data_IF_894251439694
#
_entry.id   IF_894251439694
#
_cell.length_a   1.000
_cell.length_b   1.000
_cell.length_c   1.000
_cell.angle_alpha   90.00
_cell.angle_beta   90.00
_cell.angle_gamma   90.00
#
_symmetry.space_group_name_H-M   'P 1'
#
loop_
_entity.id
_entity.type
_entity.pdbx_description
1 polymer ?
#
# COMPACT_ATOMS: atom_id res chain seq x y z
N UNK A 1 -4.57 -12.17 -18.51
CA UNK A 1 -4.36 -11.90 -17.17
C UNK A 1 -5.92 -10.83 -17.13
N UNK A 2 -6.33 -10.83 -15.47
CA UNK A 2 -6.98 -9.89 -14.80
C UNK A 2 -6.75 -8.54 -15.05
N UNK A 3 -7.38 -7.84 -15.40
CA UNK A 3 -7.29 -6.18 -15.40
C UNK A 3 -7.57 -6.03 -14.21
N UNK A 4 -8.75 -5.91 -13.37
CA UNK A 4 -9.07 -5.56 -12.44
C UNK A 4 -9.31 -6.96 -11.49
N UNK A 5 -9.87 -6.73 -9.64
CA UNK A 5 -10.54 -7.49 -8.78
C UNK A 5 -11.62 -6.77 -8.64
N UNK A 6 -13.10 -7.23 -8.69
CA UNK A 6 -14.36 -6.77 -8.70
C UNK A 6 -14.52 -7.17 -7.02
N UNK A 7 -14.65 -6.53 -5.81
CA UNK A 7 -14.57 -6.67 -4.14
C UNK A 7 -16.15 -6.40 -4.21
N UNK A 8 -16.63 -5.83 -4.82
CA UNK A 8 -18.31 -5.59 -4.83
C UNK A 8 -18.36 -3.99 -4.52
N UNK A 9 -17.46 -3.59 -3.16
CA UNK A 9 -17.40 -2.27 -3.24
C UNK A 9 -16.60 -1.29 -3.87
N UNK A 10 -15.46 -1.70 -4.34
CA UNK A 10 -14.15 -1.27 -5.16
C UNK A 10 -13.81 -2.11 -6.47
N UNK A 11 -12.82 -2.07 -7.12
CA UNK A 11 -12.10 -2.39 -8.53
C UNK A 11 -10.99 -2.20 -7.77
N UNK A 12 -10.29 -3.14 -7.64
CA UNK A 12 -8.67 -3.25 -7.67
C UNK A 12 -8.07 -3.26 -9.17
N UNK A 13 -7.17 -2.53 -9.43
CA UNK A 13 -6.66 -2.67 -10.94
C UNK A 13 -5.45 -3.66 -10.29
N UNK A 14 -5.56 -4.77 -10.08
CA UNK A 14 -4.24 -5.32 -10.18
C UNK A 14 -3.32 -5.80 -11.57
N UNK A 15 -3.83 -5.57 -12.19
CA UNK A 15 -3.06 -5.68 -13.75
C UNK A 15 -2.34 -4.31 -13.64
N UNK A 16 -1.85 -3.63 -12.68
CA UNK A 16 -1.42 -2.45 -12.92
C UNK A 16 0.00 -2.43 -12.81
N UNK A 17 0.77 -3.29 -12.45
CA UNK A 17 2.17 -3.87 -12.47
C UNK A 17 2.22 -4.01 -13.62
N UNK A 18 2.08 -4.81 -14.11
CA UNK A 18 2.23 -5.25 -15.54
C UNK A 18 2.26 -4.28 -16.15
N UNK A 19 1.41 -3.22 -16.59
CA UNK A 19 1.26 -2.62 -17.55
C UNK A 19 2.30 -1.03 -17.02
N UNK A 20 2.64 -0.70 -15.39
CA UNK A 20 3.36 0.33 -15.46
C UNK A 20 4.54 0.33 -14.38
N UNK A 21 4.85 -1.43 -14.26
CA UNK A 21 5.96 -1.75 -13.63
C UNK A 21 5.61 -1.08 -11.90
N UNK A 22 4.70 -0.89 -12.04
CA UNK A 22 4.35 -0.57 -10.32
C UNK A 22 2.90 -1.39 -9.78
N UNK A 23 2.76 -1.35 -8.66
CA UNK A 23 1.14 -2.27 -8.36
C UNK A 23 0.29 -0.79 -7.74
N UNK A 24 -0.81 -1.02 -7.95
CA UNK A 24 -1.74 -0.30 -7.02
C UNK A 24 -1.56 0.34 -5.63
N UNK A 25 -2.02 1.08 -5.12
CA UNK A 25 -1.75 1.66 -3.91
C UNK A 25 -3.19 1.90 -3.39
N UNK A 26 -3.14 1.36 -1.95
CA UNK A 26 -4.81 1.71 -1.68
C UNK A 26 -4.77 3.09 -0.53
N UNK A 27 -5.17 3.83 -1.20
CA UNK A 27 -5.73 5.15 -0.19
C UNK A 27 -6.82 5.01 0.93
N UNK A 28 -6.18 4.61 2.23
CA UNK A 28 -7.22 4.15 3.17
C UNK A 28 -7.87 5.03 3.63
N UNK A 29 -7.59 6.84 3.80
CA UNK A 29 -8.32 7.70 4.42
C UNK A 29 -10.34 7.03 3.67
N UNK A 30 -11.20 7.40 4.63
CA UNK A 30 -12.59 7.50 4.33
C UNK A 30 -12.82 5.80 4.43
N UNK A 31 -11.79 4.77 4.00
CA UNK A 31 -12.17 3.26 4.21
C UNK A 31 -12.80 2.44 5.33
N UNK A 32 -13.37 1.54 5.16
CA UNK A 32 -13.36 0.22 6.82
C UNK A 32 -11.94 -0.02 7.20
N UNK A 33 -12.07 -0.67 8.27
CA UNK A 33 -10.33 -1.36 8.10
C UNK A 33 -11.07 -2.76 7.35
N UNK A 34 -11.72 -3.50 7.05
CA UNK A 34 -12.20 -4.76 6.54
C UNK A 34 -11.97 -4.01 4.93
N UNK A 35 -12.21 -3.44 4.24
CA UNK A 35 -12.24 -2.50 2.96
C UNK A 35 -10.60 -2.31 2.60
N UNK A 36 -10.32 -1.86 3.69
CA UNK A 36 -8.86 -1.81 3.19
C UNK A 36 -7.79 -3.14 3.33
N UNK A 37 -8.13 -3.95 4.04
CA UNK A 37 -7.64 -5.42 4.10
C UNK A 37 -8.00 -6.36 3.26
N UNK A 38 -9.28 -6.22 2.72
CA UNK A 38 -9.67 -6.59 1.38
C UNK A 38 -9.16 -6.42 -0.16
N UNK A 39 -8.43 -5.56 0.07
CA UNK A 39 -8.19 -4.57 -1.30
C UNK A 39 -6.34 -4.87 -1.48
N UNK A 40 -6.21 -4.66 -0.07
CA UNK A 40 -4.37 -5.42 0.08
C UNK A 40 -4.61 -6.68 -0.31
N UNK A 41 -5.17 -7.82 0.41
CA UNK A 41 -5.11 -8.66 0.30
C UNK A 41 -5.05 -9.19 -1.48
N UNK A 42 -6.41 -8.64 -2.52
CA UNK A 42 -6.51 -8.87 -3.77
C UNK A 42 -5.07 -8.24 -4.10
N UNK A 43 -4.58 -6.73 -3.69
CA UNK A 43 -3.25 -6.84 -4.71
C UNK A 43 -1.98 -7.56 -4.05
N UNK A 44 -1.81 -8.34 -3.05
CA UNK A 44 -0.47 -8.96 -2.52
C UNK A 44 -0.76 -10.53 -3.24
N UNK A 45 -2.45 -11.15 -3.20
CA UNK A 45 -2.35 -12.49 -3.90
C UNK A 45 -2.06 -12.27 -5.35
N UNK A 46 -2.53 -11.04 -6.03
CA UNK A 46 -1.64 -11.23 -7.34
C UNK A 46 -0.35 -10.94 -7.63
N UNK A 47 0.20 -9.71 -6.65
CA UNK A 47 1.45 -9.30 -7.02
C UNK A 47 2.34 -9.65 -6.23
N UNK A 48 2.24 -10.15 -5.50
CA UNK A 48 2.79 -10.01 -3.86
C UNK A 48 3.82 -9.16 -3.05
N UNK A 49 2.94 -7.57 -3.92
CA UNK A 49 3.45 -6.72 -2.82
C UNK A 49 2.15 -5.85 -2.91
N UNK A 50 1.69 -5.14 -1.70
CA UNK A 50 0.50 -4.10 -1.60
C UNK A 50 0.98 -3.06 -0.28
N UNK A 51 0.34 -1.85 -0.77
CA UNK A 51 0.33 -0.45 0.00
C UNK A 51 -0.57 -0.09 0.19
N UNK A 52 -0.77 0.50 1.61
CA UNK A 52 -1.66 1.01 1.70
C UNK A 52 -1.17 2.37 2.56
N UNK A 53 -2.03 3.69 1.79
CA UNK A 53 -1.54 4.86 2.75
C UNK A 53 -2.47 5.50 3.12
N UNK A 54 -1.87 6.96 3.94
CA UNK A 54 -2.84 7.18 5.41
C UNK A 54 -3.53 6.60 5.95
N UNK A 55 -2.93 5.17 6.31
CA UNK A 55 -3.68 4.21 6.88
C UNK A 55 -3.59 4.76 8.75
N UNK A 56 -4.48 4.30 9.29
CA UNK A 56 -4.43 4.97 11.04
C UNK A 56 -4.20 3.32 11.00
N UNK A 57 -4.25 3.24 12.92
CA UNK A 57 -3.61 2.00 13.51
C UNK A 57 -5.26 0.48 13.44
N UNK A 58 -6.19 1.03 13.63
CA UNK A 58 -7.18 0.81 13.28
C UNK A 58 -7.35 -0.24 11.60
N UNK A 59 -7.02 0.31 10.94
CA UNK A 59 -6.26 -0.12 9.63
C UNK A 59 -5.52 -1.67 9.91
N UNK A 60 -4.08 -1.11 10.04
CA UNK A 60 -3.21 -2.19 10.56
C UNK A 60 -3.63 -3.36 11.65
N UNK A 61 -4.22 -3.01 12.42
CA UNK A 61 -4.56 -4.08 13.64
C UNK A 61 -5.74 -4.89 12.86
N UNK A 62 -6.34 -4.80 11.87
CA UNK A 62 -7.30 -5.46 11.05
C UNK A 62 -6.65 -6.11 9.90
N UNK A 63 -5.32 -5.77 9.21
CA UNK A 63 -5.02 -6.21 8.16
C UNK A 63 -3.86 -7.02 8.56
N UNK A 64 -3.43 -6.99 10.09
CA UNK A 64 -2.30 -7.46 10.75
C UNK A 64 -2.81 -9.40 10.77
N UNK A 65 -3.76 -9.30 11.41
CA UNK A 65 -4.87 -11.01 11.53
C UNK A 65 -5.41 -11.50 9.99
N UNK A 66 -5.25 -10.83 9.21
CA UNK A 66 -5.40 -11.56 7.64
C UNK A 66 -4.04 -12.01 7.05
N UNK A 67 -3.51 -10.64 7.09
CA UNK A 67 -2.00 -10.79 6.29
C UNK A 67 -0.69 -10.37 7.66
N UNK A 68 -0.51 -11.12 8.13
CA UNK A 68 0.87 -11.48 9.40
C UNK A 68 2.09 -10.87 9.00
N UNK A 69 2.01 -11.07 8.06
CA UNK A 69 3.51 -10.26 7.36
C UNK A 69 3.51 -8.58 7.02
N UNK A 70 2.30 -8.21 6.78
CA UNK A 70 2.40 -6.73 6.78
C UNK A 70 3.00 -5.67 7.50
N UNK A 71 3.44 -5.08 7.67
CA UNK A 71 4.82 -3.98 8.49
C UNK A 71 3.57 -2.29 8.26
N UNK A 72 3.87 -1.78 9.84
CA UNK A 72 3.20 -0.93 9.73
C UNK A 72 3.95 0.33 10.00
N UNK A 73 4.50 1.60 9.24
CA UNK A 73 5.17 2.41 9.23
C UNK A 73 4.37 3.69 9.29
N UNK A 74 4.24 3.93 11.08
CA UNK A 74 3.32 4.51 11.68
C UNK A 74 3.06 6.29 11.53
N UNK A 75 4.62 6.52 10.93
CA UNK A 75 4.60 8.26 10.96
C UNK A 75 4.36 8.84 9.27
N UNK A 76 4.33 7.39 8.29
CA UNK A 76 4.20 7.66 6.84
C UNK A 76 2.72 7.21 6.77
N UNK A 77 2.21 6.64 8.20
CA UNK A 77 1.11 5.96 7.99
C UNK A 77 0.89 5.40 7.13
N UNK A 78 1.83 4.19 6.78
CA UNK A 78 1.59 3.02 5.58
C UNK A 78 1.23 1.42 6.71
N UNK A 79 0.62 0.59 5.13
CA UNK A 79 0.69 -0.52 5.50
C UNK A 79 1.53 -0.81 4.52
N UNK A 80 2.47 -2.12 4.66
CA UNK A 80 3.24 -2.31 3.64
C UNK A 80 3.12 -3.87 3.73
N UNK A 81 3.02 -4.47 2.22
CA UNK A 81 3.26 -5.74 2.29
C UNK A 81 4.19 -6.07 1.17
N UNK A 82 5.38 -7.39 1.32
CA UNK A 82 6.38 -7.46 0.54
C UNK A 82 7.00 -8.74 0.67
N UNK A 83 5.98 -9.43 -0.59
CA UNK A 83 6.57 -10.72 -0.54
C UNK A 83 7.51 -11.25 -1.66
N UNK A 84 7.49 -10.36 -2.77
CA UNK A 84 8.00 -10.12 -4.29
C UNK A 84 8.42 -8.93 -4.05
N UNK A 85 9.69 -8.34 -3.71
CA UNK A 85 10.11 -6.78 -3.89
C UNK A 85 10.04 -6.90 -4.95
N UNK A 86 10.72 -5.60 -5.52
CA UNK A 86 10.62 -5.19 -6.76
C UNK A 86 11.93 -4.60 -7.01
N UNK A 87 12.27 -4.58 -8.31
CA UNK A 87 13.97 -4.38 -8.66
C UNK A 87 14.13 -3.31 -8.47
N UNK A 88 15.47 -2.80 -7.66
CA UNK A 88 15.49 -1.50 -7.41
C UNK A 88 16.50 -0.93 -8.76
N UNK A 89 15.55 0.19 -9.11
CA UNK A 89 15.83 1.66 -10.04
C UNK A 89 17.62 1.70 -9.78
N UNK A 90 17.68 2.22 -10.85
CA UNK A 90 19.76 2.91 -10.88
C UNK A 90 19.16 4.28 -10.76
N UNK A 91 19.96 5.32 -9.98
CA UNK A 91 20.00 6.42 -9.66
C UNK A 91 19.53 7.04 -8.10
N UNK A 92 19.65 8.26 -8.05
CA UNK A 92 19.33 8.48 -6.86
C UNK A 92 18.07 9.92 -6.81
N UNK A 93 16.66 9.49 -5.84
CA UNK A 93 16.12 10.10 -5.70
C UNK A 93 15.97 11.33 -4.30
N UNK A 94 15.59 12.56 -4.28
CA UNK A 94 15.84 13.13 -2.70
C UNK A 94 14.06 13.63 -2.69
N UNK A 95 14.25 13.39 -1.12
CA UNK A 95 12.70 13.84 -0.24
C UNK A 95 12.91 14.87 0.18
N UNK A 96 12.27 16.62 0.15
CA UNK A 96 12.94 17.52 0.86
C UNK A 96 11.57 18.10 1.16
N UNK A 97 11.94 18.52 2.63
CA UNK A 97 11.17 19.11 2.98
C UNK A 97 11.73 20.66 4.06
N UNK A 98 10.48 21.39 4.12
CA UNK A 98 10.87 22.33 4.82
C UNK A 98 10.89 22.57 6.16
N UNK A 99 10.13 21.50 6.66
CA UNK A 99 10.14 21.29 8.40
C UNK A 99 10.00 20.00 9.05
N UNK A 100 9.74 19.71 10.39
CA UNK A 100 9.42 18.66 10.78
C UNK A 100 8.06 18.38 10.72
N UNK A 101 6.99 19.33 10.48
CA UNK A 101 5.53 19.23 10.37
C UNK A 101 4.67 18.19 9.10
N UNK A 102 6.11 18.44 7.78
CA UNK A 102 6.28 17.62 6.59
C UNK A 102 6.72 16.37 7.04
N UNK A 103 7.06 16.08 8.30
CA UNK A 103 7.60 14.09 8.46
C UNK A 103 6.69 13.29 7.95
N UNK A 104 5.27 13.33 8.49
CA UNK A 104 4.38 12.24 7.88
C UNK A 104 4.45 12.10 6.35
N UNK A 105 4.43 13.39 5.47
CA UNK A 105 4.54 13.30 3.98
C UNK A 105 5.69 12.99 3.54
N UNK A 106 6.93 13.13 3.97
CA UNK A 106 8.47 12.63 3.71
C UNK A 106 8.28 10.74 3.96
N UNK A 107 8.02 10.94 4.98
CA UNK A 107 7.98 9.15 5.23
C UNK A 107 6.30 8.19 4.65
N UNK A 108 5.81 8.82 4.49
CA UNK A 108 4.65 8.14 2.86
C UNK A 108 5.18 8.50 1.57
N UNK A 109 6.26 8.98 1.39
CA UNK A 109 6.96 9.17 0.09
C UNK A 109 8.51 8.32 -0.19
N UNK A 110 8.52 7.83 1.14
CA UNK A 110 9.90 6.99 1.23
C UNK A 110 9.88 5.30 1.31
#
# INVERSE_FOLDING_TARGET
>A
MAAFVDLGFAKVDVGRLERRGFPEAALATGKTPDDVTQILQALVEKNGIALATRAGSQHFERVIQVLPDARFESVGRCIVIERTPLPRLSGKVAVVSAGTTDRPVVEEAR
#
